data_IF_056045943709
#
_entry.id   IF_056045943709
#
_cell.length_a   1.000
_cell.length_b   1.000
_cell.length_c   1.000
_cell.angle_alpha   90.00
_cell.angle_beta   90.00
_cell.angle_gamma   90.00
#
_symmetry.space_group_name_H-M   'P 1'
#
loop_
_entity.id
_entity.type
_entity.pdbx_description
1 polymer ?
#
# COMPACT_ATOMS: atom_id res chain seq x y z
N UNK A 1 25.61 -67.18 47.58
CA UNK A 1 25.94 -65.91 46.95
C UNK A 1 25.20 -65.11 45.99
N UNK A 2 24.35 -64.49 45.47
CA UNK A 2 23.28 -64.11 44.43
C UNK A 2 24.47 -63.49 43.48
N UNK A 3 24.61 -63.63 42.12
CA UNK A 3 24.85 -62.91 41.02
C UNK A 3 23.77 -62.18 40.07
N UNK A 4 24.30 -60.80 40.43
CA UNK A 4 23.46 -60.01 39.94
C UNK A 4 23.26 -60.05 38.28
N UNK A 5 22.01 -59.78 37.71
CA UNK A 5 22.18 -60.13 35.98
C UNK A 5 22.51 -58.91 35.34
N UNK A 6 23.36 -59.12 34.24
CA UNK A 6 23.58 -57.22 33.49
C UNK A 6 22.77 -57.45 33.08
N UNK A 7 21.99 -55.80 33.32
CA UNK A 7 21.45 -55.07 32.49
C UNK A 7 21.90 -54.54 31.04
N UNK A 8 21.47 -55.08 29.39
CA UNK A 8 21.84 -54.53 28.29
C UNK A 8 20.48 -54.38 27.40
N UNK A 9 20.29 -53.60 27.47
CA UNK A 9 19.14 -53.10 26.15
C UNK A 9 18.82 -51.79 25.80
N UNK A 10 19.52 -50.83 27.32
CA UNK A 10 18.52 -49.38 27.02
C UNK A 10 19.11 -48.55 25.82
N UNK A 11 21.25 -48.67 25.70
CA UNK A 11 21.53 -48.09 25.20
C UNK A 11 21.73 -48.59 23.73
N UNK A 12 21.36 -49.33 23.46
CA UNK A 12 21.07 -49.69 21.78
C UNK A 12 20.29 -48.93 20.78
N UNK A 13 18.91 -48.96 21.48
CA UNK A 13 17.49 -48.20 21.08
C UNK A 13 17.65 -46.54 21.25
N UNK A 14 18.79 -46.56 22.08
CA UNK A 14 18.71 -44.84 22.10
C UNK A 14 19.86 -44.21 20.90
N UNK A 15 20.94 -45.06 20.66
CA UNK A 15 21.33 -45.12 19.52
C UNK A 15 21.08 -45.21 18.25
N UNK A 16 19.96 -46.10 17.71
CA UNK A 16 18.86 -46.36 16.76
C UNK A 16 18.32 -45.30 16.60
N UNK A 17 17.46 -44.28 17.37
CA UNK A 17 16.67 -43.53 17.71
C UNK A 17 17.69 -42.35 17.12
N UNK A 18 18.86 -42.03 17.99
CA UNK A 18 19.39 -40.59 17.36
C UNK A 18 20.23 -40.92 16.15
N UNK A 19 20.43 -42.17 15.78
CA UNK A 19 21.19 -42.18 14.20
C UNK A 19 19.78 -41.80 13.39
N UNK A 20 18.62 -42.35 13.43
CA UNK A 20 17.21 -41.68 12.56
C UNK A 20 17.22 -40.58 12.47
N UNK A 21 17.06 -39.34 13.55
CA UNK A 21 16.93 -38.59 14.26
C UNK A 21 17.90 -37.03 12.99
N UNK A 22 19.05 -37.72 13.35
CA UNK A 22 20.64 -37.17 12.43
C UNK A 22 20.49 -37.34 11.23
N UNK A 23 19.91 -38.80 10.73
CA UNK A 23 19.15 -38.81 8.93
C UNK A 23 18.42 -37.99 8.35
N UNK A 24 17.30 -37.71 9.63
CA UNK A 24 16.08 -37.20 8.96
C UNK A 24 16.59 -35.00 9.19
N UNK A 25 17.43 -35.12 10.03
CA UNK A 25 17.53 -33.93 9.98
C UNK A 25 18.96 -33.49 9.34
N UNK A 26 19.90 -34.55 8.11
CA UNK A 26 20.63 -34.11 7.12
C UNK A 26 19.77 -34.20 5.99
N UNK A 27 18.87 -35.03 5.58
CA UNK A 27 17.62 -34.87 4.67
C UNK A 27 16.68 -33.76 4.74
N UNK A 28 16.40 -32.83 5.38
CA UNK A 28 16.03 -31.67 5.91
C UNK A 28 16.78 -30.35 5.46
N UNK A 29 18.03 -30.79 5.87
CA UNK A 29 19.04 -29.98 5.58
C UNK A 29 19.43 -30.25 3.79
N UNK A 30 19.17 -31.05 3.49
CA UNK A 30 19.60 -31.42 1.88
C UNK A 30 18.22 -30.79 1.20
N UNK A 31 16.67 -31.43 1.97
CA UNK A 31 15.89 -31.17 1.00
C UNK A 31 15.88 -28.96 1.43
N UNK A 32 16.20 -28.47 2.45
CA UNK A 32 15.80 -26.95 2.28
C UNK A 32 17.41 -26.67 1.58
N UNK A 33 18.41 -27.37 1.18
CA UNK A 33 19.44 -26.75 0.10
C UNK A 33 19.40 -27.30 -1.42
N UNK A 34 17.84 -28.05 -1.62
CA UNK A 34 16.91 -27.66 -2.93
C UNK A 34 17.17 -26.33 -3.86
N UNK A 35 18.16 -26.26 -4.68
CA UNK A 35 17.83 -24.38 -4.97
C UNK A 35 16.47 -24.95 -5.63
N UNK A 36 15.27 -23.99 -4.69
CA UNK A 36 13.94 -23.75 -6.05
C UNK A 36 14.72 -23.49 -7.50
N UNK A 37 13.73 -23.92 -8.41
CA UNK A 37 14.25 -24.18 -9.87
C UNK A 37 14.65 -22.18 -10.20
N UNK A 38 15.70 -22.39 -10.12
CA UNK A 38 16.19 -20.89 -10.42
C UNK A 38 16.24 -20.70 -11.82
N UNK A 39 14.28 -19.48 -12.10
CA UNK A 39 14.41 -19.40 -13.59
C UNK A 39 16.00 -19.04 -14.13
N UNK A 40 16.42 -19.40 -14.89
CA UNK A 40 17.50 -18.52 -15.80
C UNK A 40 16.72 -16.75 -16.20
N UNK A 41 18.38 -16.54 -16.10
CA UNK A 41 17.70 -15.05 -15.99
C UNK A 41 17.40 -14.55 -17.80
N UNK A 42 17.98 -15.01 -18.37
CA UNK A 42 17.53 -15.52 -20.13
C UNK A 42 16.01 -16.15 -20.13
N UNK A 43 15.44 -17.05 -19.30
CA UNK A 43 13.81 -17.20 -19.16
C UNK A 43 12.87 -16.45 -18.69
N UNK A 44 13.46 -15.94 -17.55
CA UNK A 44 13.39 -14.56 -16.87
C UNK A 44 12.89 -13.13 -17.39
N UNK A 45 14.20 -12.80 -18.04
CA UNK A 45 13.46 -11.55 -19.40
C UNK A 45 12.54 -12.25 -20.49
N UNK A 46 12.70 -13.41 -21.30
CA UNK A 46 11.13 -14.08 -21.74
C UNK A 46 10.11 -13.89 -20.71
N UNK A 47 9.81 -14.24 -20.31
CA UNK A 47 8.67 -14.17 -19.16
C UNK A 47 8.15 -12.77 -19.06
N UNK A 48 9.22 -11.75 -18.37
CA UNK A 48 8.85 -10.54 -18.93
C UNK A 48 8.77 -10.00 -20.10
N UNK A 49 9.09 -10.30 -21.16
CA UNK A 49 8.47 -10.11 -22.15
C UNK A 49 7.73 -10.02 -23.07
N UNK A 50 6.96 -11.23 -22.15
CA UNK A 50 5.65 -12.11 -22.32
C UNK A 50 4.58 -11.36 -21.78
N UNK A 51 4.76 -10.83 -20.76
CA UNK A 51 3.87 -10.06 -19.60
C UNK A 51 2.68 -9.00 -20.63
N UNK A 52 3.43 -8.56 -21.33
CA UNK A 52 2.25 -7.23 -21.72
C UNK A 52 1.32 -8.28 -23.07
N UNK A 53 1.37 -9.43 -23.86
CA UNK A 53 0.90 -10.34 -24.55
C UNK A 53 -0.26 -10.83 -23.73
N UNK A 54 -0.10 -10.97 -22.11
CA UNK A 54 -1.39 -11.79 -21.39
C UNK A 54 -2.56 -10.77 -21.42
N UNK A 55 -2.63 -9.35 -22.02
CA UNK A 55 -3.71 -8.72 -22.59
C UNK A 55 -4.73 -9.42 -23.53
N UNK A 56 -3.77 -10.14 -24.63
CA UNK A 56 -4.73 -11.02 -25.74
C UNK A 56 -4.91 -12.24 -24.86
N UNK A 57 -5.25 -12.84 -23.73
CA UNK A 57 -5.49 -13.75 -23.18
C UNK A 57 -6.91 -14.36 -23.40
N UNK A 58 -7.93 -15.26 -24.09
CA UNK A 58 -9.06 -15.51 -24.11
C UNK A 58 -9.90 -14.96 -22.64
N UNK A 59 -9.30 -15.27 -21.53
CA UNK A 59 -9.39 -15.05 -20.16
C UNK A 59 -9.89 -13.13 -20.23
N UNK A 60 -8.95 -12.54 -20.54
CA UNK A 60 -8.44 -10.84 -20.68
C UNK A 60 -9.10 -10.51 -21.78
N UNK A 61 -10.14 -10.86 -22.79
CA UNK A 61 -10.28 -10.73 -23.96
C UNK A 61 -11.31 -9.53 -23.86
N UNK A 62 -12.15 -9.73 -22.97
CA UNK A 62 -13.20 -8.77 -22.65
C UNK A 62 -13.08 -7.92 -21.46
N UNK A 63 -12.09 -7.93 -20.68
CA UNK A 63 -11.76 -7.02 -20.02
C UNK A 63 -11.10 -5.53 -20.30
N UNK A 64 -11.56 -4.52 -19.78
CA UNK A 64 -11.80 -3.47 -20.67
C UNK A 64 -11.69 -2.15 -19.48
N UNK A 65 -10.93 -1.24 -19.28
CA UNK A 65 -10.85 0.27 -18.47
C UNK A 65 -12.06 0.65 -19.08
N UNK A 66 -12.81 2.06 -18.05
CA UNK A 66 -13.83 2.53 -18.42
C UNK A 66 -13.32 3.28 -20.10
N UNK A 67 -14.55 3.06 -21.06
CA UNK A 67 -14.48 4.00 -22.06
C UNK A 67 -14.85 5.66 -21.78
N UNK A 68 -15.91 5.65 -21.10
CA UNK A 68 -16.45 6.57 -21.26
C UNK A 68 -15.38 7.47 -20.08
N UNK A 69 -14.66 7.29 -18.99
CA UNK A 69 -13.98 8.13 -18.42
C UNK A 69 -13.03 8.07 -18.80
N UNK A 70 -12.25 7.10 -20.00
CA UNK A 70 -11.00 7.68 -20.89
C UNK A 70 -11.23 8.80 -21.76
N UNK A 71 -12.65 8.78 -22.42
CA UNK A 71 -12.57 9.77 -23.50
C UNK A 71 -13.03 11.21 -22.51
N UNK A 72 -13.33 11.42 -21.52
CA UNK A 72 -13.83 12.42 -20.51
C UNK A 72 -12.00 12.82 -20.36
N UNK A 73 -10.91 12.00 -20.17
CA UNK A 73 -9.48 12.54 -19.54
C UNK A 73 -9.09 13.21 -20.83
N UNK A 74 -9.08 12.47 -22.21
CA UNK A 74 -8.95 12.83 -22.99
C UNK A 74 -9.21 14.27 -23.70
N UNK A 75 -10.30 14.58 -23.23
CA UNK A 75 -10.81 15.85 -23.44
C UNK A 75 -9.96 16.52 -22.60
N UNK A 76 -9.65 16.82 -20.92
CA UNK A 76 -9.05 17.53 -20.08
C UNK A 76 -7.14 17.55 -21.14
N UNK A 77 -6.99 16.74 -21.74
CA UNK A 77 -5.94 17.18 -22.73
C UNK A 77 -5.00 16.65 -21.00
N UNK A 78 -4.88 15.73 -20.51
CA UNK A 78 -4.23 14.97 -19.52
C UNK A 78 -2.77 14.55 -19.89
N UNK A 79 -1.68 14.43 -19.36
CA UNK A 79 -0.83 12.91 -19.85
C UNK A 79 -1.30 11.90 -19.67
N UNK A 80 -1.20 11.12 -20.64
CA UNK A 80 -1.53 9.50 -20.34
C UNK A 80 -0.68 8.78 -19.36
N UNK A 81 0.02 9.03 -18.57
CA UNK A 81 0.58 8.53 -17.43
C UNK A 81 -0.40 8.58 -16.32
N UNK A 82 -1.14 9.78 -16.27
CA UNK A 82 -2.37 9.92 -15.19
C UNK A 82 -3.51 9.46 -15.79
N UNK A 83 -3.97 9.30 -17.07
CA UNK A 83 -5.15 9.04 -17.58
C UNK A 83 -5.18 7.41 -17.30
N UNK A 84 -4.19 6.62 -17.49
CA UNK A 84 -3.90 4.95 -16.68
C UNK A 84 -4.05 5.28 -15.24
N UNK A 85 -3.42 6.01 -14.39
CA UNK A 85 -3.58 6.35 -13.11
C UNK A 85 -5.25 6.45 -12.69
N UNK A 86 -5.71 7.33 -13.68
CA UNK A 86 -7.08 7.42 -13.06
C UNK A 86 -8.35 6.35 -13.58
N UNK A 87 -7.69 5.42 -14.26
CA UNK A 87 -8.59 4.78 -15.08
C UNK A 87 -8.29 3.10 -14.08
N UNK A 88 -7.34 3.15 -13.54
CA UNK A 88 -6.74 1.42 -12.48
C UNK A 88 -7.98 2.18 -10.85
N UNK A 89 -8.87 1.87 -11.26
CA UNK A 89 -10.22 1.84 -10.27
C UNK A 89 -10.33 1.03 -9.70
N UNK A 90 -10.25 0.68 -7.95
CA UNK A 90 -10.57 -0.57 -7.49
C UNK A 90 -11.43 -1.75 -8.26
N UNK A 91 -12.65 -1.27 -8.59
CA UNK A 91 -13.33 -2.48 -9.65
C UNK A 91 -12.93 -2.81 -10.35
N UNK A 92 -12.11 -2.45 -11.62
CA UNK A 92 -11.28 -2.33 -12.40
C UNK A 92 -10.06 -3.54 -12.21
N UNK A 93 -9.45 -3.14 -10.87
CA UNK A 93 -8.12 -3.57 -10.45
C UNK A 93 -8.81 -5.07 -9.99
N UNK A 94 -10.19 -5.52 -8.92
CA UNK A 94 -10.71 -6.37 -8.74
C UNK A 94 -11.30 -7.51 -9.79
N UNK A 95 -11.78 -6.50 -11.04
CA UNK A 95 -11.95 -7.48 -12.20
C UNK A 95 -10.76 -8.10 -12.33
N UNK A 96 -9.69 -7.80 -13.36
CA UNK A 96 -8.14 -7.65 -13.48
C UNK A 96 -7.58 -8.90 -12.38
N UNK A 97 -7.88 -8.88 -10.85
CA UNK A 97 -7.29 -9.84 -10.04
C UNK A 97 -7.97 -11.39 -10.46
N UNK A 98 -9.47 -11.10 -10.56
CA UNK A 98 -10.55 -12.59 -11.05
C UNK A 98 -10.10 -13.26 -12.16
N UNK A 99 -9.68 -11.76 -13.24
CA UNK A 99 -9.65 -12.56 -14.47
C UNK A 99 -8.28 -13.41 -14.43
N UNK A 100 -7.03 -12.55 -13.64
CA UNK A 100 -6.02 -13.50 -13.60
C UNK A 100 -5.85 -14.62 -12.87
N UNK A 101 -6.34 -15.00 -11.37
CA UNK A 101 -6.87 -16.46 -10.81
C UNK A 101 -7.61 -17.26 -12.49
N UNK A 102 -8.72 -16.73 -13.07
CA UNK A 102 -9.29 -17.85 -13.92
C UNK A 102 -7.84 -18.15 -14.85
N UNK A 103 -6.73 -17.18 -15.44
CA UNK A 103 -6.12 -17.67 -16.21
C UNK A 103 -4.41 -18.82 -15.55
N UNK A 104 -4.69 -18.49 -14.07
CA UNK A 104 -3.79 -19.50 -13.30
C UNK A 104 -4.90 -20.69 -12.79
N UNK A 105 -5.59 -20.99 -13.21
CA UNK A 105 -6.51 -22.49 -12.75
C UNK A 105 -6.50 -22.91 -13.88
N UNK A 106 -7.10 -21.96 -15.45
CA UNK A 106 -6.66 -22.52 -16.81
C UNK A 106 -5.51 -23.04 -17.18
N UNK A 107 -4.64 -22.69 -16.56
CA UNK A 107 -3.24 -23.20 -17.05
C UNK A 107 -2.43 -24.09 -16.53
N UNK A 108 -1.37 -24.28 -16.65
CA UNK A 108 -0.62 -25.72 -16.23
C UNK A 108 0.24 -24.94 -14.92
N UNK A 109 0.74 -25.38 -14.36
CA UNK A 109 1.91 -24.65 -13.23
C UNK A 109 3.11 -24.17 -13.37
N UNK A 110 3.73 -24.33 -14.79
CA UNK A 110 4.82 -24.45 -14.82
C UNK A 110 5.13 -23.73 -16.83
N UNK A 111 3.23 -23.31 -17.14
CA UNK A 111 3.35 -22.28 -18.44
C UNK A 111 3.73 -21.08 -17.70
N UNK A 112 3.93 -20.09 -19.24
CA UNK A 112 3.95 -18.98 -19.01
C UNK A 112 3.23 -18.31 -17.86
N UNK A 113 1.87 -18.27 -18.95
CA UNK A 113 0.47 -17.78 -18.60
C UNK A 113 0.57 -18.06 -16.84
N UNK A 114 0.56 -18.87 -16.48
CA UNK A 114 0.42 -19.29 -15.13
C UNK A 114 1.59 -18.59 -13.95
N UNK A 115 2.93 -18.18 -14.56
CA UNK A 115 3.89 -17.64 -14.06
C UNK A 115 3.60 -16.02 -13.88
N UNK A 116 3.07 -15.77 -15.47
CA UNK A 116 3.17 -14.14 -15.50
C UNK A 116 1.84 -13.92 -14.78
N UNK A 117 0.92 -14.84 -15.03
CA UNK A 117 -0.61 -14.24 -13.90
C UNK A 117 -0.47 -14.16 -12.49
N UNK A 118 0.55 -15.38 -12.04
CA UNK A 118 0.82 -15.51 -10.73
C UNK A 118 1.47 -14.44 -10.22
N UNK A 119 3.17 -13.14 -11.37
CA UNK A 119 3.56 -12.76 -10.65
C UNK A 119 2.81 -11.34 -10.94
N UNK A 120 1.84 -11.50 -11.77
CA UNK A 120 1.21 -9.92 -11.69
C UNK A 120 -0.07 -9.55 -10.54
N UNK A 121 -0.09 -10.89 -10.25
CA UNK A 121 -1.44 -11.39 -9.17
C UNK A 121 -0.64 -10.24 -7.75
N UNK A 122 0.53 -11.17 -7.64
CA UNK A 122 1.44 -11.01 -6.60
C UNK A 122 1.99 -9.42 -6.27
N UNK A 123 2.40 -8.83 -7.78
CA UNK A 123 2.37 -7.05 -7.71
C UNK A 123 1.09 -6.54 -7.32
N UNK A 124 0.04 -7.07 -8.20
CA UNK A 124 -0.92 -6.20 -7.41
C UNK A 124 -1.40 -5.98 -5.91
N UNK A 125 -1.18 -7.08 -5.21
CA UNK A 125 -1.29 -7.17 -3.57
C UNK A 125 -0.30 -6.42 -2.93
N UNK A 126 0.81 -5.72 -3.62
CA UNK A 126 2.20 -5.79 -3.12
C UNK A 126 2.30 -3.45 -3.75
N UNK A 127 0.73 -3.36 -4.16
CA UNK A 127 0.96 -2.01 -5.10
C UNK A 127 1.89 -0.60 -4.34
N UNK A 128 1.89 -0.62 -2.88
CA UNK A 128 2.48 0.17 -2.22
C UNK A 128 3.99 -0.04 -2.34
N UNK A 129 4.75 -1.05 -2.63
CA UNK A 129 6.02 -0.61 -3.09
C UNK A 129 6.14 -1.23 -4.66
N UNK A 130 5.18 -1.73 -5.34
CA UNK A 130 5.85 -1.65 -6.67
C UNK A 130 4.06 -1.08 -7.53
N UNK A 131 5.02 0.16 -8.08
CA UNK A 131 3.93 1.50 -8.82
C UNK A 131 2.96 0.78 -10.18
N UNK A 132 1.35 0.87 -9.67
CA UNK A 132 0.93 0.10 -11.15
C UNK A 132 1.76 0.67 -12.55
N UNK A 133 1.93 1.82 -12.73
CA UNK A 133 2.52 2.58 -13.92
C UNK A 133 3.94 1.44 -14.45
N UNK A 134 4.62 0.16 -13.42
CA UNK A 134 5.48 0.00 -13.59
C UNK A 134 4.91 -1.90 -14.39
N UNK A 135 3.87 -1.66 -14.43
CA UNK A 135 3.09 -2.72 -15.03
C UNK A 135 2.89 -2.65 -16.49
N UNK A 136 3.62 -3.96 -17.25
CA UNK A 136 3.41 -3.93 -18.50
C UNK A 136 1.75 -3.99 -19.09
N UNK A 137 1.33 -5.09 -18.49
CA UNK A 137 0.26 -5.92 -18.27
C UNK A 137 -0.60 -4.48 -18.43
N UNK A 138 -0.94 -3.68 -17.39
CA UNK A 138 -1.99 -2.37 -17.39
C UNK A 138 -1.97 -1.88 -18.39
N UNK A 139 -0.50 -1.10 -19.07
CA UNK A 139 -0.31 -0.48 -20.31
C UNK A 139 -0.74 -1.25 -21.24
N UNK A 140 -0.77 -2.49 -21.41
CA UNK A 140 -1.35 -3.09 -22.60
C UNK A 140 -2.64 -3.00 -22.92
N UNK A 141 -3.36 -3.63 -21.43
CA UNK A 141 -5.30 -3.26 -21.33
C UNK A 141 -5.28 -1.48 -21.63
N UNK A 142 -4.62 -0.72 -20.77
CA UNK A 142 -4.99 0.78 -21.63
C UNK A 142 -4.87 1.14 -23.02
N UNK A 143 -3.71 0.59 -23.64
CA UNK A 143 -3.61 0.80 -25.12
C UNK A 143 -5.03 0.24 -25.77
N UNK A 144 -5.33 -1.21 -25.24
CA UNK A 144 -6.65 -1.85 -25.87
C UNK A 144 -7.33 -0.77 -25.83
N UNK A 145 -7.99 -0.82 -24.67
CA UNK A 145 -8.92 0.47 -24.57
C UNK A 145 -9.00 1.84 -25.27
N UNK A 146 -7.65 2.27 -25.58
CA UNK A 146 -7.41 3.54 -26.46
C UNK A 146 -7.93 3.42 -27.86
N UNK A 147 -7.11 2.34 -28.11
CA UNK A 147 -8.00 1.62 -29.52
C UNK A 147 -9.46 1.40 -29.65
N UNK A 148 -10.18 0.50 -29.03
CA UNK A 148 -11.26 0.52 -28.92
C UNK A 148 -12.34 1.58 -29.06
N UNK A 149 -11.79 3.03 -28.19
CA UNK A 149 -12.11 3.97 -28.37
C UNK A 149 -11.90 5.08 -29.34
N UNK A 150 -10.65 4.54 -30.26
CA UNK A 150 -10.86 5.04 -31.18
C UNK A 150 -11.82 3.74 -32.52
N UNK A 151 -12.35 3.20 -31.60
CA UNK A 151 -13.13 2.06 -33.03
C UNK A 151 -11.96 1.10 -33.46
N UNK A 152 -11.25 1.23 -33.08
CA UNK A 152 -9.76 -0.13 -33.62
C UNK A 152 -9.27 -0.85 -32.86
N UNK A 153 -8.92 -1.71 -33.18
CA UNK A 153 -8.69 -3.35 -32.22
C UNK A 153 -6.88 -3.22 -32.70
N UNK A 154 -6.41 -3.17 -30.96
CA UNK A 154 -5.17 -3.18 -30.66
C UNK A 154 -4.32 -4.56 -31.23
N UNK A 155 -3.58 -4.55 -32.37
CA UNK A 155 -3.04 -5.40 -32.46
C UNK A 155 -1.77 -6.57 -32.25
N UNK A 156 -1.09 -7.40 -32.40
CA UNK A 156 -0.11 -7.84 -31.75
C UNK A 156 1.12 -7.19 -31.95
N UNK A 157 1.18 -6.76 -33.10
CA UNK A 157 2.71 -6.17 -33.58
C UNK A 157 2.26 -4.71 -33.31
N UNK A 158 1.30 -3.71 -33.41
CA UNK A 158 1.18 -2.59 -32.17
C UNK A 158 1.75 -2.61 -30.63
N UNK A 159 1.49 -3.47 -29.88
CA UNK A 159 1.96 -3.59 -29.26
C UNK A 159 2.61 -3.00 -28.41
N UNK A 160 4.37 -3.37 -29.05
CA UNK A 160 5.56 -3.23 -28.64
C UNK A 160 6.38 -1.91 -28.86
N UNK A 161 5.73 -1.41 -30.54
CA UNK A 161 5.43 -0.36 -30.08
C UNK A 161 4.83 0.91 -29.43
N UNK A 162 3.80 0.75 -29.38
CA UNK A 162 2.84 1.23 -28.59
C UNK A 162 3.04 1.46 -26.91
N UNK A 163 3.52 0.23 -26.45
CA UNK A 163 4.16 0.08 -24.99
C UNK A 163 6.02 1.09 -25.03
N UNK A 164 6.38 1.49 -25.97
CA UNK A 164 7.85 1.90 -26.05
C UNK A 164 7.35 3.53 -26.21
N UNK A 165 6.26 3.70 -26.90
CA UNK A 165 6.25 5.32 -26.75
C UNK A 165 5.01 5.61 -25.72
N UNK A 166 4.41 4.60 -25.45
CA UNK A 166 4.39 5.05 -23.89
C UNK A 166 5.12 5.33 -22.86
N UNK A 167 6.49 4.22 -22.66
CA UNK A 167 7.22 4.51 -21.56
C UNK A 167 8.38 6.12 -21.80
N UNK A 168 8.48 6.40 -23.63
CA UNK A 168 9.10 7.15 -23.91
C UNK A 168 7.91 8.45 -22.91
N UNK A 169 7.40 8.87 -23.48
CA UNK A 169 6.28 9.34 -22.75
C UNK A 169 6.20 9.38 -21.20
N UNK A 170 6.42 8.50 -20.38
CA UNK A 170 6.38 8.46 -19.31
C UNK A 170 7.53 9.16 -18.46
N UNK A 171 8.56 8.33 -19.18
CA UNK A 171 9.90 9.06 -18.83
C UNK A 171 9.86 10.41 -18.85
N UNK A 172 9.67 11.21 -19.93
CA UNK A 172 8.99 12.53 -20.33
C UNK A 172 8.70 13.52 -19.39
N UNK A 173 7.32 12.35 -18.69
CA UNK A 173 6.99 13.19 -17.60
C UNK A 173 7.05 13.20 -16.26
N UNK A 174 8.10 12.03 -15.86
CA UNK A 174 8.61 11.71 -14.83
C UNK A 174 9.81 13.19 -14.60
N UNK A 175 10.60 13.30 -15.76
CA UNK A 175 11.04 14.73 -15.59
C UNK A 175 10.80 15.68 -15.64
N UNK A 176 9.48 16.22 -15.88
CA UNK A 176 8.95 17.21 -15.55
C UNK A 176 8.21 17.08 -14.09
N UNK A 177 7.90 15.86 -13.89
CA UNK A 177 7.46 16.35 -12.40
C UNK A 177 8.47 16.73 -11.77
N UNK A 178 10.28 16.03 -11.99
CA UNK A 178 11.17 16.47 -11.36
C UNK A 178 11.48 17.64 -11.23
N UNK A 179 11.20 18.41 -12.62
CA UNK A 179 11.45 19.88 -12.11
C UNK A 179 10.54 20.77 -11.83
N UNK A 180 9.24 20.56 -11.49
CA UNK A 180 8.26 20.59 -10.83
C UNK A 180 7.16 19.59 -10.41
N UNK A 181 7.33 19.45 -9.55
CA UNK A 181 6.34 18.29 -8.20
C UNK A 181 4.96 19.31 -8.29
N UNK A 182 4.93 20.36 -8.19
CA UNK A 182 3.36 20.81 -8.44
C UNK A 182 2.31 20.18 -9.05
N UNK A 183 2.62 19.92 -10.47
CA UNK A 183 2.13 19.52 -11.50
C UNK A 183 1.67 17.97 -11.24
N UNK A 184 2.30 17.05 -10.86
CA UNK A 184 1.90 16.06 -10.21
C UNK A 184 0.50 16.24 -9.27
N UNK A 185 0.53 17.34 -8.03
CA UNK A 185 -0.46 17.28 -7.44
C UNK A 185 -1.62 18.50 -7.95
N UNK A 186 -1.47 19.41 -8.55
CA UNK A 186 -2.33 19.80 -9.51
C UNK A 186 -3.17 18.48 -10.25
N UNK A 187 -2.43 17.53 -11.14
CA UNK A 187 -2.95 16.89 -11.95
C UNK A 187 -4.09 15.72 -10.91
N UNK A 188 -3.14 15.38 -9.78
CA UNK A 188 -3.74 14.49 -8.45
C UNK A 188 -5.04 15.32 -7.92
N UNK A 189 -5.03 16.86 -7.73
CA UNK A 189 -6.21 17.35 -7.18
C UNK A 189 -7.54 17.41 -8.20
N UNK A 190 -7.39 17.37 -9.66
CA UNK A 190 -8.19 17.12 -10.24
C UNK A 190 -9.03 15.45 -10.06
N UNK A 191 -8.48 14.76 -9.57
CA UNK A 191 -9.01 13.29 -9.64
C UNK A 191 -10.27 13.86 -8.24
N UNK A 192 -10.28 14.55 -7.49
CA UNK A 192 -11.36 15.09 -6.96
C UNK A 192 -12.31 15.74 -7.39
N UNK A 193 -12.85 16.27 -8.29
CA UNK A 193 -13.26 17.23 -9.11
C UNK A 193 -14.72 16.83 -9.40
N UNK A 194 -15.16 15.47 -9.99
CA UNK A 194 -15.74 14.51 -10.55
C UNK A 194 -16.21 12.97 -10.38
N UNK A 195 -16.96 13.37 -8.81
CA UNK A 195 -18.14 12.17 -8.97
C UNK A 195 -18.01 10.74 -7.99
N UNK A 196 -17.63 11.41 -6.60
CA UNK A 196 -17.44 10.45 -5.74
C UNK A 196 -17.21 11.50 -4.75
N UNK A 197 -18.46 10.80 -3.69
CA UNK A 197 -18.62 11.80 -2.48
C UNK A 197 -17.25 12.23 -1.37
N UNK A 198 -17.21 13.23 -1.18
CA UNK A 198 -16.40 13.97 -0.32
C UNK A 198 -15.75 13.23 0.59
N UNK A 199 -14.57 12.56 0.18
CA UNK A 199 -14.08 10.80 1.16
C UNK A 199 -13.75 12.57 2.07
N UNK A 200 -13.94 11.77 3.69
CA UNK A 200 -13.59 12.09 4.90
C UNK A 200 -11.91 12.49 5.14
N UNK A 201 -11.40 12.04 4.04
CA UNK A 201 -10.12 11.75 4.44
C UNK A 201 -9.52 13.41 3.51
N UNK A 202 -10.08 14.09 2.52
CA UNK A 202 -9.60 14.89 1.80
C UNK A 202 -9.84 16.34 2.56
N UNK A 203 -11.02 16.16 3.65
CA UNK A 203 -11.67 17.14 4.53
C UNK A 203 -10.10 17.30 5.43
N UNK A 204 -9.79 15.70 6.33
CA UNK A 204 -8.96 15.87 7.37
C UNK A 204 -7.59 16.19 6.39
N UNK A 205 -6.91 16.36 5.46
CA UNK A 205 -5.78 16.78 4.65
C UNK A 205 -5.63 18.44 4.76
N UNK A 206 -6.53 18.42 3.73
CA UNK A 206 -6.80 20.10 3.73
C UNK A 206 -6.86 21.02 5.27
N UNK A 207 -7.57 20.58 6.15
CA UNK A 207 -7.32 21.45 6.95
C UNK A 207 -5.90 20.84 7.92
N UNK A 208 -5.24 19.75 8.16
CA UNK A 208 -3.66 19.49 8.87
C UNK A 208 -3.23 20.98 7.86
N UNK A 209 -3.17 21.37 6.58
CA UNK A 209 -2.41 21.80 5.75
C UNK A 209 -2.41 23.07 6.03
N UNK A 210 -4.14 23.55 6.46
CA UNK A 210 -4.13 24.94 6.94
C UNK A 210 -3.32 25.34 8.41
N UNK A 211 -3.52 24.39 9.20
CA UNK A 211 -2.62 24.31 10.68
C UNK A 211 -1.03 24.27 10.52
N UNK A 212 -0.83 23.47 9.64
CA UNK A 212 0.50 23.97 9.83
C UNK A 212 1.30 25.00 8.70
N UNK A 213 0.43 25.56 8.44
CA UNK A 213 0.12 27.12 7.81
C UNK A 213 0.43 27.90 8.52
N UNK A 214 -0.22 27.94 9.50
CA UNK A 214 -0.12 28.82 10.64
C UNK A 214 1.03 28.63 11.97
N UNK A 215 1.66 27.41 11.65
CA UNK A 215 2.84 27.44 12.38
C UNK A 215 4.07 28.10 11.93
N UNK A 216 4.03 28.77 10.85
CA UNK A 216 4.93 29.05 9.81
C UNK A 216 5.99 30.39 10.71
N UNK A 217 5.39 30.41 12.01
CA UNK A 217 6.48 31.57 12.65
C UNK A 217 6.68 31.05 14.28
N UNK A 218 6.44 29.87 14.18
CA UNK A 218 7.39 29.08 15.33
C UNK A 218 8.53 28.63 15.12
N UNK A 219 9.63 28.17 16.11
CA UNK A 219 10.81 27.58 15.56
C UNK A 219 10.62 26.32 14.64
N UNK A 220 11.36 26.13 13.57
CA UNK A 220 11.57 25.04 12.95
C UNK A 220 11.35 23.92 13.85
N UNK A 221 12.33 23.47 14.78
CA UNK A 221 11.94 22.23 15.52
C UNK A 221 11.05 22.12 15.86
N UNK A 222 10.14 23.07 16.91
CA UNK A 222 8.69 22.39 17.11
C UNK A 222 7.29 23.25 16.00
N UNK A 223 7.78 23.12 15.12
CA UNK A 223 6.61 23.51 13.84
C UNK A 223 6.79 21.64 13.11
N UNK A 224 8.35 21.46 13.45
CA UNK A 224 8.54 20.11 12.83
C UNK A 224 7.89 19.18 13.45
N UNK A 225 8.44 19.16 15.07
CA UNK A 225 7.77 18.31 15.55
C UNK A 225 6.41 17.97 16.40
N UNK A 226 5.71 19.05 16.12
CA UNK A 226 3.76 19.42 15.99
C UNK A 226 3.56 18.93 14.90
N UNK A 227 3.79 19.23 14.00
CA UNK A 227 3.67 18.44 12.77
C UNK A 227 3.67 16.85 12.54
N UNK A 228 4.84 16.20 12.81
CA UNK A 228 4.72 14.99 12.94
C UNK A 228 4.10 14.38 14.19
N UNK A 229 3.53 14.91 15.05
CA UNK A 229 2.52 14.45 15.78
C UNK A 229 1.38 14.49 15.13
N UNK A 230 0.77 15.54 15.01
CA UNK A 230 -0.08 15.34 14.10
C UNK A 230 -0.88 14.76 12.98
N UNK A 231 0.37 14.64 11.90
CA UNK A 231 0.26 13.76 10.82
C UNK A 231 0.14 12.08 11.14
N UNK A 232 0.47 11.90 12.59
CA UNK A 232 0.79 10.35 12.99
C UNK A 232 -1.19 10.58 13.41
N UNK A 233 -1.62 11.20 13.80
CA UNK A 233 -2.82 11.30 14.50
C UNK A 233 -4.05 11.15 13.18
N UNK A 234 -3.58 12.21 11.76
CA UNK A 234 -4.69 12.24 10.73
C UNK A 234 -4.33 11.04 10.08
N UNK A 235 -3.01 10.66 9.67
CA UNK A 235 -2.46 9.94 8.81
C UNK A 235 -2.28 8.10 9.04
N UNK A 236 -1.40 8.10 10.07
CA UNK A 236 -0.62 6.58 10.56
C UNK A 236 -2.04 6.09 11.36
N UNK A 237 -2.60 7.01 12.38
CA UNK A 237 -4.49 6.38 12.74
C UNK A 237 -5.12 6.40 11.96
N UNK A 238 -5.35 7.20 10.59
CA UNK A 238 -6.28 7.69 10.06
C UNK A 238 -7.18 7.57 10.43
N UNK A 239 -7.54 8.81 11.51
CA UNK A 239 -8.44 9.77 12.26
C UNK A 239 -10.12 10.19 11.17
N UNK A 240 -11.04 9.75 11.93
CA UNK A 240 -12.34 9.85 11.05
C UNK A 240 -12.28 11.65 10.56
N UNK A 241 -13.58 11.98 10.04
CA UNK A 241 -13.83 13.60 9.72
C UNK A 241 -13.60 14.36 10.96
N UNK A 242 -13.20 15.38 11.26
CA UNK A 242 -13.67 16.33 11.97
C UNK A 242 -14.98 16.35 12.87
N UNK A 243 -15.94 16.31 12.15
CA UNK A 243 -17.00 16.55 12.43
C UNK A 243 -17.56 15.29 13.13
N UNK A 244 -16.88 14.39 13.03
CA UNK A 244 -17.41 12.85 13.64
C UNK A 244 -16.46 12.15 15.04
N UNK A 245 -15.21 13.69 15.63
CA UNK A 245 -14.67 13.18 16.36
C UNK A 245 -15.36 13.22 17.60
N UNK A 246 -15.50 12.19 18.66
CA UNK A 246 -15.71 11.71 19.91
C UNK A 246 -14.89 11.77 20.66
N UNK A 247 -14.62 11.81 22.29
CA UNK A 247 -13.80 11.52 23.09
C UNK A 247 -13.35 10.03 23.07
N UNK A 248 -14.40 9.36 22.27
CA UNK A 248 -13.86 7.57 22.22
C UNK A 248 -13.02 7.59 20.88
N UNK A 249 -12.79 7.85 20.02
CA UNK A 249 -11.95 8.59 19.09
C UNK A 249 -10.65 9.19 19.74
N UNK A 250 -10.40 9.88 20.41
CA UNK A 250 -9.20 10.41 20.81
C UNK A 250 -8.67 9.38 22.22
N UNK A 251 -9.89 8.67 22.73
CA UNK A 251 -10.11 7.34 23.97
C UNK A 251 -8.98 6.15 22.86
N UNK A 252 -9.28 5.80 21.88
CA UNK A 252 -8.72 5.12 20.87
C UNK A 252 -7.25 4.65 20.30
N UNK A 253 -7.09 6.61 19.48
CA UNK A 253 -5.95 6.79 19.34
C UNK A 253 -4.77 6.43 20.49
N UNK A 254 -4.99 6.73 21.53
CA UNK A 254 -4.28 6.83 22.62
C UNK A 254 -4.12 5.38 23.15
N UNK A 255 -4.75 4.45 22.78
CA UNK A 255 -4.55 2.78 22.90
C UNK A 255 -3.50 2.27 22.08
N UNK A 256 -3.98 2.80 20.74
CA UNK A 256 -3.02 2.59 18.94
C UNK A 256 -2.14 3.21 19.54
N UNK A 257 -1.81 4.14 19.89
CA UNK A 257 -0.19 4.70 19.69
C UNK A 257 0.88 4.29 20.70
N UNK A 258 -0.18 3.61 22.09
CA UNK A 258 0.45 2.52 23.03
C UNK A 258 1.04 1.66 22.74
N UNK A 259 0.41 1.04 21.42
CA UNK A 259 0.49 -0.46 21.14
C UNK A 259 1.57 -0.41 19.95
N UNK A 260 1.20 0.40 19.01
CA UNK A 260 1.56 0.43 17.77
C UNK A 260 2.76 1.43 17.69
N UNK A 261 2.69 2.66 17.86
CA UNK A 261 3.91 3.31 17.61
C UNK A 261 4.93 3.23 18.49
N UNK A 262 4.80 2.75 20.09
CA UNK A 262 5.69 2.33 20.86
C UNK A 262 6.09 3.75 21.60
N UNK A 263 5.66 4.39 22.43
CA UNK A 263 6.12 5.89 22.65
C UNK A 263 6.96 6.10 23.53
N UNK A 264 8.14 6.70 23.65
CA UNK A 264 8.35 7.08 25.28
C UNK A 264 7.82 8.16 26.09
N UNK A 265 8.38 8.58 27.09
CA UNK A 265 7.36 9.45 28.06
C UNK A 265 7.05 10.93 27.41
N UNK A 266 8.28 11.40 27.03
CA UNK A 266 8.78 12.73 26.45
C UNK A 266 7.62 12.60 25.11
N UNK A 267 7.29 11.60 24.43
CA UNK A 267 6.46 11.29 23.16
C UNK A 267 4.88 11.77 23.89
N UNK A 268 4.51 11.44 24.87
CA UNK A 268 3.23 11.29 25.06
C UNK A 268 2.79 12.86 25.75
N UNK A 269 4.10 13.41 26.08
CA UNK A 269 3.93 15.09 26.67
C UNK A 269 3.49 15.58 25.17
N UNK A 270 4.83 15.18 24.35
CA UNK A 270 4.57 15.55 22.66
C UNK A 270 3.33 16.00 22.37
N UNK A 271 2.68 14.76 22.05
CA UNK A 271 2.06 14.25 21.30
C UNK A 271 0.45 15.47 21.94
N UNK A 272 0.42 14.98 23.64
CA UNK A 272 -0.93 15.95 24.33
C UNK A 272 -1.12 17.06 23.74
N UNK A 273 0.46 17.60 23.39
CA UNK A 273 1.06 19.40 23.55
C UNK A 273 0.25 19.96 21.97
N UNK A 274 0.70 18.83 21.30
CA UNK A 274 0.41 19.12 19.95
C UNK A 274 -1.20 18.93 19.38
N UNK A 275 -1.81 18.12 19.41
CA UNK A 275 -2.73 17.65 19.67
C UNK A 275 -3.98 18.50 20.10
N UNK A 276 -3.46 19.32 21.73
CA UNK A 276 -4.27 20.03 22.12
C UNK A 276 -3.78 21.45 20.90
N UNK A 277 -2.97 21.97 20.80
CA UNK A 277 -2.98 22.87 19.68
C UNK A 277 -3.68 23.03 18.34
N UNK A 278 -3.70 21.50 17.70
CA UNK A 278 -4.49 21.36 16.90
C UNK A 278 -6.38 21.59 16.89
N UNK A 279 -6.69 21.02 18.44
CA UNK A 279 -8.39 21.12 18.79
C UNK A 279 -7.88 22.79 18.60
N UNK A 280 -7.70 23.41 19.40
CA UNK A 280 -7.74 24.81 19.81
C UNK A 280 -7.63 25.60 18.18
N UNK A 281 -6.51 24.72 17.08
CA UNK A 281 -7.06 25.63 16.07
C UNK A 281 -8.45 25.11 15.38
N UNK A 282 -8.72 24.07 14.95
CA UNK A 282 -10.13 23.85 14.70
C UNK A 282 -10.98 24.38 15.33
N UNK A 283 -11.33 24.48 16.87
CA UNK A 283 -12.05 25.64 17.10
C UNK A 283 -12.13 26.83 16.76
N UNK A 284 -10.82 27.44 16.75
CA UNK A 284 -10.71 28.36 16.42
C UNK A 284 -11.18 29.20 14.82
N UNK A 285 -11.14 27.93 13.93
CA UNK A 285 -11.48 28.02 12.53
C UNK A 285 -12.71 27.23 12.72
N UNK A 286 -13.63 27.22 13.53
CA UNK A 286 -15.01 26.72 13.18
C UNK A 286 -15.79 25.65 12.94
N UNK A 287 -14.56 24.68 12.88
CA UNK A 287 -14.71 23.53 12.13
C UNK A 287 -15.18 22.19 13.53
N UNK A 288 -14.46 22.59 14.72
CA UNK A 288 -15.36 22.52 15.91
C UNK A 288 -15.72 23.01 16.84
N UNK A 289 -16.72 22.84 17.45
CA UNK A 289 -17.58 23.59 18.85
C UNK A 289 -16.84 23.59 20.16
N UNK A 290 -16.76 24.35 20.31
CA UNK A 290 -15.81 24.79 22.10
C UNK A 290 -16.58 23.72 23.04
N UNK A 291 -17.66 23.34 22.98
CA UNK A 291 -17.77 21.78 24.17
C UNK A 291 -17.10 20.84 23.36
N UNK A 292 -17.06 20.03 22.17
CA UNK A 292 -16.77 19.56 21.97
C UNK A 292 -15.21 19.36 22.08
N UNK A 293 -14.49 20.32 21.54
CA UNK A 293 -13.24 20.81 21.53
C UNK A 293 -12.84 20.38 23.13
N UNK A 294 -13.48 20.46 23.85
CA UNK A 294 -13.14 20.99 25.61
C UNK A 294 -13.30 19.11 26.04
N UNK A 295 -14.05 18.59 25.46
CA UNK A 295 -14.47 17.14 26.06
C UNK A 295 -13.15 16.17 25.47
N UNK A 296 -12.73 16.84 24.03
CA UNK A 296 -11.60 15.94 23.27
C UNK A 296 -10.51 15.56 24.05
N UNK A 297 -10.22 17.49 24.69
CA UNK A 297 -9.26 17.70 25.40
C UNK A 297 -8.83 16.98 26.40
N UNK A 298 -10.13 17.27 27.50
CA UNK A 298 -10.07 16.61 28.39
C UNK A 298 -9.57 14.83 28.51
N UNK A 299 -10.38 14.65 27.71
CA UNK A 299 -9.91 13.09 27.38
C UNK A 299 -9.03 12.44 26.91
N UNK A 300 -8.19 13.37 26.07
CA UNK A 300 -6.80 13.55 25.48
C UNK A 300 -5.79 13.23 26.92
N UNK A 301 -6.01 14.77 27.82
CA UNK A 301 -5.21 14.67 28.98
C UNK A 301 -5.01 13.64 29.68
N UNK A 302 -6.60 12.55 30.01
CA UNK A 302 -6.68 11.95 31.39
C UNK A 302 -6.08 10.50 30.61
N UNK A 303 -6.11 10.42 29.21
CA UNK A 303 -5.74 9.01 28.62
C UNK A 303 -4.33 9.20 29.09
N UNK A 304 -4.02 10.16 27.95
CA UNK A 304 -2.54 10.23 28.37
C UNK A 304 -1.42 10.10 30.15
N UNK A 305 -2.29 10.81 30.26
CA UNK A 305 -2.31 10.17 32.22
C UNK A 305 -2.17 8.68 32.91
N UNK A 306 -3.30 8.38 32.41
CA UNK A 306 -3.19 6.48 32.21
C UNK A 306 -2.45 6.22 31.64
N UNK A 307 -1.77 6.31 31.01
CA UNK A 307 -0.46 6.07 29.88
C UNK A 307 0.59 5.96 30.43
N UNK A 308 0.80 7.37 31.02
CA UNK A 308 2.21 7.83 31.60
C UNK A 308 2.43 6.71 33.28
N UNK A 309 1.50 6.54 33.81
CA UNK A 309 1.26 5.94 35.07
C UNK A 309 1.68 4.29 34.36
N UNK A 310 1.31 3.85 33.19
CA UNK A 310 1.52 2.53 32.66
C UNK A 310 3.11 2.42 33.21
N UNK A 311 3.70 3.41 32.31
CA UNK A 311 5.08 3.57 32.59
C UNK A 311 6.13 3.91 33.42
N UNK A 312 5.64 4.53 34.96
CA UNK A 312 5.86 4.02 35.94
C UNK A 312 5.70 2.83 36.34
N UNK A 313 4.92 2.31 36.13
CA UNK A 313 4.65 0.35 36.97
C UNK A 313 5.76 -0.23 36.14
N UNK A 314 6.24 -0.18 34.84
CA UNK A 314 6.99 -0.93 34.42
C UNK A 314 8.39 -0.79 34.56
N UNK A 315 8.85 0.55 34.99
CA UNK A 315 10.24 0.82 35.28
C UNK A 315 10.84 0.90 36.44
#
# INVERSE_FOLDING_TARGET
MAKKGKSKKAGMVHRQQQKQHKKALQRHKTMARRPGSSVSSQRLQQLLHALPRLAFAPELSDLRMDTQQLDALQQENLPEPIQVMRLLTPEFLGELDQCLAQVEEASRPQSPNHMLAKATRHQLDNSEKIPHLSNPLLIALYLRTQAALQGSTLEADELYPGLRDFESRNNEFIEQIAEDPDLLKNAMLALEGEGVSTSEAATATAQGEGFFQSLSGQPETDARRIREDVELFLEDFEAPAPTEWTPATVGEFVVWFMEEANPVQDDLQSIQSSLGAYLGFLTSTGVLDSENATALQEELKRKIKDAETQFAIVS
#
